data_IF_309466088825
#
_entry.id   IF_309466088825
#
_cell.length_a   1.000
_cell.length_b   1.000
_cell.length_c   1.000
_cell.angle_alpha   90.00
_cell.angle_beta   90.00
_cell.angle_gamma   90.00
#
_symmetry.space_group_name_H-M   'P 1'
#
loop_
_entity.id
_entity.type
_entity.pdbx_description
1 polymer ?
#
# COMPACT_ATOMS: atom_id res chain seq x y z
N UNK A 1 -46.06 13.66 -19.21
CA UNK A 1 -44.86 13.92 -17.84
C UNK A 1 -44.09 13.54 -18.11
N UNK A 2 -42.80 13.58 -18.26
CA UNK A 2 -41.57 12.87 -18.87
C UNK A 2 -40.80 12.72 -17.46
N UNK A 3 -40.09 11.10 -17.19
CA UNK A 3 -39.81 10.99 -15.95
C UNK A 3 -37.84 11.34 -16.28
N UNK A 4 -37.68 11.92 -15.15
CA UNK A 4 -36.26 12.34 -15.20
C UNK A 4 -35.44 11.06 -14.99
N UNK A 5 -33.91 10.69 -16.08
CA UNK A 5 -33.46 9.87 -15.80
C UNK A 5 -33.01 9.45 -14.55
N UNK A 6 -33.15 8.51 -13.68
CA UNK A 6 -32.18 7.68 -12.96
C UNK A 6 -30.85 8.04 -12.76
N UNK A 7 -30.26 8.70 -12.17
CA UNK A 7 -29.23 8.84 -11.98
C UNK A 7 -28.10 7.64 -11.30
N UNK A 8 -27.68 6.85 -11.80
CA UNK A 8 -27.23 5.89 -11.01
C UNK A 8 -25.45 6.35 -9.93
N UNK A 9 -25.51 5.96 -8.83
CA UNK A 9 -25.00 6.24 -8.25
C UNK A 9 -23.55 5.94 -8.02
N UNK A 10 -22.71 7.42 -7.66
CA UNK A 10 -21.19 7.45 -7.44
C UNK A 10 -20.38 6.29 -7.31
N UNK A 11 -20.73 5.87 -6.01
CA UNK A 11 -20.32 4.40 -5.47
C UNK A 11 -20.19 3.36 -6.73
N UNK A 12 -21.03 3.37 -7.28
CA UNK A 12 -21.77 1.68 -8.15
C UNK A 12 -20.72 1.97 -9.66
N UNK A 13 -19.85 3.15 -9.85
CA UNK A 13 -19.56 3.85 -11.20
C UNK A 13 -17.96 3.72 -10.45
N UNK A 14 -17.89 4.30 -9.23
CA UNK A 14 -16.25 4.24 -8.58
C UNK A 14 -15.57 2.55 -8.27
N UNK A 15 -16.65 1.63 -8.17
CA UNK A 15 -16.20 0.21 -8.12
C UNK A 15 -15.87 -0.15 -9.60
N UNK A 16 -17.00 -0.15 -10.51
CA UNK A 16 -16.60 -0.34 -11.26
C UNK A 16 -15.45 -0.16 -12.40
N UNK A 17 -14.96 1.07 -12.24
CA UNK A 17 -14.06 1.96 -12.90
C UNK A 17 -12.48 0.97 -11.99
N UNK A 18 -12.90 0.82 -10.57
CA UNK A 18 -11.43 -0.14 -10.24
C UNK A 18 -11.53 -1.56 -10.76
N UNK A 19 -13.14 -2.37 -10.99
CA UNK A 19 -12.68 -3.18 -11.35
C UNK A 19 -11.74 -2.96 -12.60
N UNK A 20 -11.95 -2.45 -13.30
CA UNK A 20 -12.34 -2.16 -14.90
C UNK A 20 -10.12 -1.79 -15.01
N UNK A 21 -10.15 -1.18 -14.03
CA UNK A 21 -8.18 -0.90 -14.06
C UNK A 21 -7.28 -1.79 -13.57
N UNK A 22 -8.08 -2.64 -12.70
CA UNK A 22 -7.58 -3.90 -12.20
C UNK A 22 -7.13 -5.10 -13.19
N UNK A 23 -8.27 -5.26 -14.42
CA UNK A 23 -8.57 -6.11 -15.49
C UNK A 23 -7.82 -5.80 -16.44
N UNK A 24 -7.50 -4.24 -16.78
CA UNK A 24 -6.56 -3.37 -17.87
C UNK A 24 -4.99 -3.85 -16.89
N UNK A 25 -4.60 -3.74 -16.13
CA UNK A 25 -3.42 -4.03 -15.22
C UNK A 25 -2.80 -5.20 -15.75
N UNK A 26 -3.67 -6.16 -15.44
CA UNK A 26 -3.50 -7.30 -15.20
C UNK A 26 -3.30 -8.27 -16.54
N UNK A 27 -4.23 -7.52 -18.01
CA UNK A 27 -3.83 -8.00 -19.18
C UNK A 27 -2.12 -7.07 -19.17
N UNK A 28 -1.89 -5.95 -18.85
CA UNK A 28 -0.75 -5.48 -19.44
C UNK A 28 0.29 -6.41 -18.59
N UNK A 29 0.10 -7.00 -17.94
CA UNK A 29 1.11 -7.67 -16.98
C UNK A 29 1.24 -9.16 -17.41
N UNK A 30 0.19 -9.59 -18.31
CA UNK A 30 0.41 -11.10 -18.86
C UNK A 30 1.04 -10.57 -20.45
N UNK A 31 0.71 -9.53 -21.14
CA UNK A 31 1.43 -9.18 -22.19
C UNK A 31 3.04 -8.62 -22.17
N UNK A 32 3.53 -8.25 -20.83
CA UNK A 32 4.87 -7.37 -20.81
C UNK A 32 5.55 -8.86 -20.44
N UNK A 33 5.12 -9.87 -19.52
CA UNK A 33 5.90 -11.23 -19.19
C UNK A 33 5.61 -12.22 -20.70
N UNK A 34 4.64 -11.69 -21.56
CA UNK A 34 4.63 -12.83 -22.63
C UNK A 34 5.64 -12.45 -23.99
N UNK A 35 5.50 -11.11 -24.06
CA UNK A 35 6.06 -10.89 -25.41
C UNK A 35 7.75 -10.27 -24.93
N UNK A 36 8.34 -9.93 -23.40
CA UNK A 36 9.18 -9.46 -23.16
C UNK A 36 10.41 -10.42 -22.78
N UNK A 37 9.92 -12.07 -22.49
CA UNK A 37 11.16 -12.79 -22.46
C UNK A 37 10.91 -13.65 -23.48
N UNK A 38 10.76 -13.64 -24.87
CA UNK A 38 10.65 -15.28 -25.77
C UNK A 38 11.63 -14.96 -26.77
N UNK A 39 12.33 -15.67 -27.45
CA UNK A 39 12.86 -15.56 -28.69
C UNK A 39 12.81 -14.54 -29.73
N UNK A 40 11.58 -14.53 -29.68
CA UNK A 40 11.16 -13.36 -30.58
C UNK A 40 10.75 -11.91 -29.80
N UNK A 41 11.12 -10.87 -29.84
CA UNK A 41 10.22 -9.85 -28.59
C UNK A 41 10.50 -8.41 -28.95
N UNK A 42 9.55 -8.31 -28.98
CA UNK A 42 9.39 -6.69 -29.37
C UNK A 42 10.05 -5.85 -28.96
N UNK A 43 11.03 -5.32 -29.62
CA UNK A 43 12.40 -4.31 -29.23
C UNK A 43 12.01 -2.93 -29.40
N UNK A 44 11.54 -1.82 -28.06
CA UNK A 44 11.22 -0.69 -28.06
C UNK A 44 12.60 0.02 -28.14
N UNK A 45 12.37 0.82 -29.35
CA UNK A 45 13.29 1.80 -29.89
C UNK A 45 13.60 2.85 -28.26
N UNK A 46 15.00 3.62 -28.42
CA UNK A 46 14.89 4.68 -27.46
C UNK A 46 14.42 6.00 -27.79
N UNK A 47 12.98 6.46 -27.36
CA UNK A 47 12.72 7.68 -27.42
C UNK A 47 13.47 8.54 -27.34
N UNK A 48 13.52 10.15 -27.74
CA UNK A 48 14.20 10.84 -27.14
C UNK A 48 14.09 11.70 -25.66
N UNK A 49 12.18 11.44 -25.30
CA UNK A 49 11.79 11.13 -23.83
C UNK A 49 12.49 10.34 -22.94
N UNK A 50 12.83 9.30 -23.70
CA UNK A 50 13.45 8.06 -22.20
C UNK A 50 14.86 8.36 -22.18
N UNK A 51 15.76 9.34 -23.31
CA UNK A 51 16.94 9.91 -23.04
C UNK A 51 16.49 11.15 -21.86
N UNK A 52 16.22 11.66 -22.21
CA UNK A 52 15.67 13.31 -21.11
C UNK A 52 15.44 12.42 -19.75
N UNK A 53 14.73 11.67 -19.62
CA UNK A 53 14.20 11.13 -17.95
C UNK A 53 15.41 10.47 -17.51
N UNK A 54 16.17 9.67 -18.51
CA UNK A 54 17.47 9.31 -18.15
C UNK A 54 18.72 10.05 -17.33
N UNK A 55 18.53 11.90 -17.73
CA UNK A 55 19.62 12.77 -17.90
C UNK A 55 19.11 13.44 -16.61
N UNK A 56 17.79 13.37 -16.46
CA UNK A 56 16.81 13.83 -15.27
C UNK A 56 17.23 12.90 -14.10
N UNK A 57 17.42 11.14 -14.02
CA UNK A 57 17.41 10.97 -12.96
C UNK A 57 18.67 10.74 -12.90
N UNK A 58 19.66 10.69 -13.51
CA UNK A 58 21.16 11.24 -13.10
C UNK A 58 21.14 12.57 -12.87
N UNK A 59 21.10 13.53 -12.98
CA UNK A 59 21.04 15.00 -12.52
C UNK A 59 20.50 15.06 -10.83
N UNK A 60 19.39 13.92 -10.59
CA UNK A 60 18.74 13.83 -9.35
C UNK A 60 19.92 12.60 -8.40
N UNK A 61 20.11 12.02 -9.42
CA UNK A 61 21.45 10.89 -8.39
C UNK A 61 22.51 11.64 -7.76
N UNK A 62 23.16 12.74 -9.05
CA UNK A 62 24.34 13.15 -8.74
C UNK A 62 23.94 14.37 -7.48
N UNK A 63 22.66 14.64 -7.58
CA UNK A 63 22.59 16.00 -6.21
C UNK A 63 22.67 14.53 -4.67
N UNK A 64 21.60 13.94 -4.78
CA UNK A 64 21.62 13.39 -4.11
C UNK A 64 23.05 12.74 -3.48
N UNK A 65 23.95 11.89 -4.15
CA UNK A 65 25.53 11.82 -3.99
C UNK A 65 25.96 12.99 -3.53
N UNK A 66 25.97 14.16 -3.58
CA UNK A 66 26.25 15.62 -2.70
C UNK A 66 26.07 15.44 -1.60
N UNK A 67 24.60 15.37 -1.45
CA UNK A 67 24.18 15.10 0.25
C UNK A 67 24.77 14.24 0.93
N UNK A 68 24.86 13.15 0.17
CA UNK A 68 25.73 11.43 0.93
C UNK A 68 26.80 11.74 1.08
N UNK A 69 27.59 12.56 0.64
CA UNK A 69 28.70 12.63 0.69
C UNK A 69 29.26 13.38 2.05
N UNK A 70 28.69 14.40 2.69
CA UNK A 70 28.82 15.25 3.69
C UNK A 70 28.19 15.12 5.07
N UNK A 71 28.69 13.79 5.72
CA UNK A 71 27.89 13.32 7.01
C UNK A 71 28.22 14.09 8.16
N UNK A 72 26.77 14.47 9.07
CA UNK A 72 26.84 15.55 9.99
C UNK A 72 27.77 14.74 11.25
N UNK A 73 28.14 13.35 11.12
CA UNK A 73 28.49 12.56 13.02
C UNK A 73 29.69 11.51 11.72
N UNK A 74 30.14 11.39 12.71
CA UNK A 74 31.36 10.11 12.39
C UNK A 74 30.58 9.15 12.72
N UNK A 75 31.43 8.17 12.44
CA UNK A 75 30.63 6.57 12.56
C UNK A 75 31.26 6.82 14.34
N UNK A 76 32.24 6.91 14.94
CA UNK A 76 31.88 7.16 16.14
C UNK A 76 31.10 7.86 17.00
N UNK A 77 30.61 8.77 16.92
CA UNK A 77 29.71 9.45 17.41
C UNK A 77 28.22 9.22 17.02
N UNK A 78 28.17 8.38 15.51
CA UNK A 78 27.03 7.54 15.60
C UNK A 78 26.38 6.90 17.18
N UNK A 79 27.52 5.75 17.19
CA UNK A 79 27.37 5.00 17.81
C UNK A 79 26.60 5.39 19.26
N UNK A 80 25.49 4.75 19.51
CA UNK A 80 24.90 5.35 20.89
C UNK A 80 23.66 6.03 21.06
N UNK A 81 23.73 7.07 19.58
CA UNK A 81 23.24 8.58 19.85
C UNK A 81 21.25 7.98 20.24
N UNK A 82 20.84 7.15 19.49
CA UNK A 82 19.65 6.90 19.44
C UNK A 82 19.14 6.18 20.66
N UNK A 83 19.96 5.59 21.14
CA UNK A 83 19.58 4.63 22.25
C UNK A 83 18.57 5.32 23.58
N UNK A 84 18.88 6.65 23.43
CA UNK A 84 17.98 7.59 24.62
C UNK A 84 17.11 7.83 24.43
N UNK A 85 16.74 8.17 23.00
CA UNK A 85 15.48 8.02 22.28
C UNK A 85 14.13 6.80 22.10
N UNK A 86 14.55 6.06 22.40
CA UNK A 86 13.58 4.01 23.02
C UNK A 86 12.94 4.62 21.62
N UNK A 87 13.24 4.81 20.54
CA UNK A 87 11.97 4.63 19.33
C UNK A 87 12.21 3.13 18.92
N UNK A 88 13.36 2.06 18.78
CA UNK A 88 13.32 0.61 19.03
C UNK A 88 12.45 0.10 19.82
N UNK A 89 12.60 0.07 21.07
CA UNK A 89 11.55 -0.12 21.75
C UNK A 89 10.04 0.28 21.64
N UNK A 90 9.56 1.42 21.49
CA UNK A 90 8.06 1.67 21.27
C UNK A 90 8.26 0.89 20.02
N UNK A 91 8.44 1.04 18.84
CA UNK A 91 8.51 0.08 17.35
C UNK A 91 8.09 -1.38 17.77
N UNK A 92 9.08 -1.76 18.71
CA UNK A 92 8.86 -3.18 18.59
C UNK A 92 7.68 -3.20 19.47
N UNK A 93 7.74 -2.71 20.99
CA UNK A 93 6.41 -3.08 21.63
C UNK A 93 5.22 -2.73 20.52
N UNK A 94 4.88 -1.87 19.81
CA UNK A 94 3.73 -1.63 18.72
C UNK A 94 3.53 -2.60 18.09
N UNK A 95 4.48 -3.52 17.43
CA UNK A 95 5.02 -4.21 16.83
C UNK A 95 4.32 -5.48 17.41
N UNK A 96 4.36 -5.60 18.29
CA UNK A 96 4.16 -6.98 19.12
C UNK A 96 2.60 -6.88 19.53
N UNK A 97 2.16 -5.55 20.31
CA UNK A 97 0.40 -5.21 20.47
C UNK A 97 -0.31 -5.54 19.14
N UNK A 98 0.19 -5.40 18.03
CA UNK A 98 -0.61 -5.92 16.80
C UNK A 98 -0.65 -7.16 16.59
N UNK A 99 0.13 -7.63 16.69
CA UNK A 99 0.05 -9.44 16.87
C UNK A 99 -0.13 -10.11 17.04
N UNK A 100 -0.27 -9.23 19.04
CA UNK A 100 -1.51 -10.19 19.62
C UNK A 100 -2.92 -9.67 19.93
N UNK A 101 -3.30 -9.35 18.74
CA UNK A 101 -4.86 -8.59 18.28
C UNK A 101 -5.47 -9.97 18.47
N UNK A 102 -5.99 -10.51 19.61
CA UNK A 102 -6.47 -12.01 19.07
C UNK A 102 -8.04 -11.76 19.36
N UNK A 103 -9.36 -12.01 18.66
CA UNK A 103 -10.61 -12.05 19.02
C UNK A 103 -10.80 -11.55 20.56
N UNK A 104 -11.71 -10.65 20.37
CA UNK A 104 -12.18 -11.06 21.83
C UNK A 104 -12.56 -12.00 22.74
N UNK A 105 -12.99 -12.07 23.63
CA UNK A 105 -12.95 -13.34 24.56
C UNK A 105 -14.56 -13.48 24.02
N UNK A 106 -15.41 -14.45 23.98
CA UNK A 106 -16.66 -14.65 24.05
C UNK A 106 -17.65 -15.44 25.13
N UNK A 107 -18.03 -15.14 25.57
CA UNK A 107 -18.97 -16.19 26.63
C UNK A 107 -20.01 -17.10 26.31
N UNK A 108 -20.47 -17.78 26.97
CA UNK A 108 -21.38 -18.52 26.93
C UNK A 108 -23.10 -17.55 27.27
N UNK A 109 -22.87 -16.69 27.88
CA UNK A 109 -23.78 -15.97 28.49
C UNK A 109 -24.14 -14.74 27.38
N UNK A 110 -23.54 -14.47 26.68
CA UNK A 110 -23.13 -13.42 25.61
C UNK A 110 -24.06 -13.91 24.11
N UNK A 111 -23.61 -15.45 24.11
CA UNK A 111 -24.07 -16.57 23.36
C UNK A 111 -25.85 -16.86 23.73
N UNK A 112 -26.13 -16.51 24.83
CA UNK A 112 -27.50 -17.19 25.36
C UNK A 112 -28.16 -16.14 25.55
N UNK A 113 -27.54 -14.56 25.49
CA UNK A 113 -28.63 -13.23 25.94
C UNK A 113 -29.86 -13.34 24.98
N UNK A 114 -29.65 -13.90 23.53
CA UNK A 114 -30.28 -13.75 22.76
C UNK A 114 -32.20 -14.60 23.15
N UNK A 115 -32.40 -15.47 24.26
CA UNK A 115 -33.01 -16.51 24.34
C UNK A 115 -33.88 -15.67 25.44
N UNK A 116 -33.53 -14.62 26.01
CA UNK A 116 -33.91 -13.89 27.31
C UNK A 116 -35.33 -13.01 26.61
N UNK A 117 -35.46 -12.88 25.65
CA UNK A 117 -36.73 -12.05 24.50
C UNK A 117 -37.73 -12.12 24.84
N UNK A 118 -38.03 -13.32 25.68
CA UNK A 118 -39.94 -13.96 25.65
C UNK A 118 -39.42 -13.78 27.41
N UNK A 119 -38.99 -13.64 28.19
CA UNK A 119 -38.62 -13.32 29.69
C UNK A 119 -39.76 -12.23 30.12
N UNK A 120 -41.11 -12.37 30.44
CA UNK A 120 -42.33 -11.86 30.87
C UNK A 120 -42.71 -12.07 32.20
N UNK A 121 -42.55 -10.97 32.91
CA UNK A 121 -42.88 -11.32 34.49
C UNK A 121 -44.50 -11.69 34.35
N UNK A 122 -45.19 -12.91 35.09
CA UNK A 122 -46.13 -12.88 35.51
C UNK A 122 -47.03 -12.24 36.57
#
# INVERSE_FOLDING_TARGET
MDQAPHSVPQDVQHSKQIGANKALNEIYTALVLHFGFRKHRVVKEVTAKDRNNLINDYAREEQNMFYLRHPYLTFEQSKGHAQDLKKKEQWIDNFRKIRTKYRDHFTMEMQYSHLNVKDAWE
#
